data_IF_798494553512
#
_entry.id   IF_798494553512
#
_cell.length_a   1.000
_cell.length_b   1.000
_cell.length_c   1.000
_cell.angle_alpha   90.00
_cell.angle_beta   90.00
_cell.angle_gamma   90.00
#
_symmetry.space_group_name_H-M   'P 1'
#
loop_
_entity.id
_entity.type
_entity.pdbx_description
1 polymer ?
#
# COMPACT_ATOMS: atom_id res chain seq x y z
N UNK A 1 -14.87 -6.65 13.15
CA UNK A 1 -14.69 -5.90 14.13
C UNK A 1 -13.76 -5.09 14.72
N UNK A 2 -12.72 -5.98 13.95
CA UNK A 2 -11.27 -5.09 13.99
C UNK A 2 -11.20 -3.93 12.71
N UNK A 3 -12.16 -3.93 12.09
CA UNK A 3 -12.11 -3.14 10.52
C UNK A 3 -12.50 -1.42 11.28
N UNK A 4 -13.56 -1.87 12.24
CA UNK A 4 -14.19 -0.56 12.79
C UNK A 4 -12.72 0.55 13.63
N UNK A 5 -11.95 0.12 14.71
CA UNK A 5 -11.49 0.81 15.15
C UNK A 5 -10.54 1.18 14.42
N UNK A 6 -9.65 0.44 13.70
CA UNK A 6 -8.44 0.85 12.88
C UNK A 6 -8.98 2.09 11.71
N UNK A 7 -10.15 2.50 11.32
CA UNK A 7 -10.50 3.48 10.79
C UNK A 7 -10.64 4.45 11.80
N UNK A 8 -11.16 4.87 12.63
CA UNK A 8 -11.04 5.53 14.22
C UNK A 8 -9.30 6.01 14.00
N UNK A 9 -8.59 5.24 14.21
CA UNK A 9 -6.91 5.05 14.43
C UNK A 9 -6.66 6.19 13.42
N UNK A 10 -6.89 5.58 12.13
CA UNK A 10 -6.63 6.66 10.73
C UNK A 10 -6.89 7.98 10.85
N UNK A 11 -8.05 7.99 11.41
CA UNK A 11 -8.59 9.47 11.08
C UNK A 11 -8.11 10.53 11.99
N UNK A 12 -8.48 10.06 13.45
CA UNK A 12 -7.81 10.58 14.33
C UNK A 12 -5.99 11.01 14.41
N UNK A 13 -5.13 10.35 13.49
CA UNK A 13 -3.78 10.41 13.11
C UNK A 13 -4.03 11.72 11.98
N UNK A 14 -4.85 11.66 11.18
CA UNK A 14 -4.96 12.80 10.23
C UNK A 14 -5.73 14.09 10.81
N UNK A 15 -6.27 14.44 11.66
CA UNK A 15 -6.91 15.41 12.54
C UNK A 15 -5.60 15.66 13.38
N UNK A 16 -5.29 15.15 14.56
CA UNK A 16 -3.78 15.23 15.29
C UNK A 16 -2.71 16.14 14.05
N UNK A 17 -2.44 15.41 12.79
CA UNK A 17 -1.64 16.27 11.95
C UNK A 17 -1.67 17.01 11.35
N UNK A 18 -2.71 17.13 11.16
CA UNK A 18 -3.25 18.95 10.76
C UNK A 18 -3.26 20.23 11.88
N UNK A 19 -3.29 19.47 12.97
CA UNK A 19 -3.31 20.56 14.19
C UNK A 19 -1.73 20.66 14.36
N UNK A 20 -0.59 19.85 14.04
CA UNK A 20 0.85 20.02 14.54
C UNK A 20 1.73 20.50 13.07
N UNK A 21 1.00 20.91 11.69
CA UNK A 21 1.70 21.06 10.93
C UNK A 21 2.24 22.80 10.93
N UNK A 22 3.13 23.37 11.75
CA UNK A 22 4.02 23.92 11.36
C UNK A 22 4.93 23.93 10.36
N UNK A 23 5.31 25.15 9.76
CA UNK A 23 6.01 25.38 8.43
C UNK A 23 7.46 24.39 8.23
N UNK A 24 7.35 23.16 9.17
CA UNK A 24 8.80 22.59 9.12
C UNK A 24 8.82 21.45 8.07
N UNK A 25 10.24 21.48 7.26
CA UNK A 25 10.50 20.53 6.35
C UNK A 25 9.72 19.40 6.16
N UNK A 26 8.72 19.11 5.45
CA UNK A 26 7.63 18.12 4.67
C UNK A 26 8.31 16.71 4.71
N UNK A 27 10.29 16.41 4.47
CA UNK A 27 10.82 15.29 4.85
C UNK A 27 10.92 14.71 6.13
N UNK A 28 10.98 15.85 7.27
CA UNK A 28 11.35 15.56 8.42
C UNK A 28 10.13 14.48 9.04
N UNK A 29 8.88 15.29 8.81
CA UNK A 29 7.97 14.95 9.28
C UNK A 29 7.48 13.50 8.75
N UNK A 30 7.98 12.88 7.09
CA UNK A 30 7.37 11.71 7.04
C UNK A 30 8.21 10.66 7.31
N UNK A 31 9.64 10.84 7.30
CA UNK A 31 10.69 10.14 8.41
C UNK A 31 10.03 10.18 9.65
N UNK A 32 10.01 10.97 10.20
CA UNK A 32 9.79 10.51 11.66
C UNK A 32 7.95 9.80 11.91
N UNK A 33 7.24 9.89 10.72
CA UNK A 33 6.14 9.19 10.75
C UNK A 33 6.85 7.49 10.32
N UNK A 34 7.62 7.52 9.65
CA UNK A 34 7.74 6.04 8.62
C UNK A 34 8.55 5.15 9.67
N UNK A 35 9.49 6.34 10.82
CA UNK A 35 10.17 5.74 11.84
C UNK A 35 9.53 5.38 13.00
N UNK A 36 8.83 6.05 13.24
CA UNK A 36 7.40 6.14 14.53
C UNK A 36 6.26 4.68 13.95
N UNK A 37 6.18 4.53 12.71
CA UNK A 37 5.55 3.11 11.76
C UNK A 37 5.86 2.04 12.28
N UNK A 38 7.36 1.98 11.93
CA UNK A 38 8.46 0.52 12.02
C UNK A 38 8.28 0.43 13.59
N UNK A 39 8.64 0.96 14.14
CA UNK A 39 8.97 0.37 15.69
C UNK A 39 7.71 0.22 16.50
N UNK A 40 6.56 0.46 15.86
CA UNK A 40 4.94 -0.13 16.03
C UNK A 40 4.61 -0.84 15.93
N UNK A 41 5.19 -1.64 14.52
CA UNK A 41 5.05 -2.85 13.56
C UNK A 41 5.58 -3.87 13.96
N UNK A 42 7.23 -3.22 14.22
CA UNK A 42 8.36 -4.30 15.24
C UNK A 42 7.75 -4.77 16.71
N UNK A 43 7.06 -3.97 17.48
CA UNK A 43 6.28 -4.15 18.59
C UNK A 43 5.56 -4.95 18.62
N UNK A 44 4.41 -4.87 17.38
CA UNK A 44 3.29 -5.80 17.60
C UNK A 44 3.93 -7.01 16.81
N UNK A 45 4.83 -7.36 15.81
CA UNK A 45 5.60 -8.52 15.45
C UNK A 45 5.86 -9.49 16.84
N UNK A 46 6.53 -8.74 17.69
CA UNK A 46 7.48 -9.41 18.86
C UNK A 46 5.98 -9.56 19.91
N UNK A 47 4.79 -9.62 19.62
CA UNK A 47 3.55 -9.96 21.00
C UNK A 47 2.73 -11.28 19.62
N UNK A 48 2.40 -11.06 18.40
CA UNK A 48 1.51 -11.34 18.00
C UNK A 48 2.16 -13.15 16.81
N UNK A 49 3.66 -12.40 17.05
CA UNK A 49 4.34 -13.99 16.33
C UNK A 49 5.16 -14.77 17.00
N UNK A 50 4.87 -16.28 17.32
CA UNK A 50 5.66 -16.94 18.02
C UNK A 50 7.06 -17.13 17.84
N UNK A 51 8.13 -16.16 18.44
CA UNK A 51 9.27 -16.54 18.27
C UNK A 51 10.49 -17.51 18.19
N UNK A 52 9.65 -18.81 18.48
CA UNK A 52 10.17 -20.18 18.02
C UNK A 52 10.40 -20.51 16.77
N UNK A 53 9.43 -20.03 16.08
CA UNK A 53 9.84 -20.62 14.25
C UNK A 53 10.20 -19.34 13.05
N UNK A 54 11.26 -18.11 14.47
CA UNK A 54 11.71 -17.27 13.22
C UNK A 54 12.55 -17.67 12.70
N UNK A 55 12.92 -17.79 11.77
CA UNK A 55 13.61 -18.67 10.58
C UNK A 55 14.03 -17.19 9.55
N UNK A 56 15.13 -16.30 10.26
CA UNK A 56 15.52 -14.85 9.41
C UNK A 56 16.51 -15.75 8.32
N UNK A 57 15.41 -15.79 7.18
CA UNK A 57 16.56 -16.89 6.04
C UNK A 57 16.90 -15.31 5.71
N UNK A 58 18.65 -15.55 4.55
CA UNK A 58 18.83 -14.57 3.84
C UNK A 58 18.41 -14.19 2.66
N UNK A 59 17.73 -14.87 2.00
CA UNK A 59 16.35 -14.12 1.13
C UNK A 59 15.51 -13.32 1.98
N UNK A 60 14.97 -13.52 2.77
CA UNK A 60 13.89 -12.63 3.78
C UNK A 60 14.03 -11.30 4.34
N UNK A 61 15.59 -11.35 4.43
CA UNK A 61 16.28 -10.26 4.94
C UNK A 61 16.62 -9.34 3.07
N UNK A 62 17.11 -10.30 2.13
CA UNK A 62 17.13 -9.73 1.04
C UNK A 62 15.74 -9.11 0.24
N UNK A 63 14.25 -9.61 0.41
CA UNK A 63 13.49 -9.01 0.12
C UNK A 63 12.92 -7.47 0.94
N UNK A 64 13.39 -7.67 2.19
CA UNK A 64 12.96 -6.75 3.01
C UNK A 64 13.78 -5.09 2.81
N UNK A 65 15.10 -5.67 2.24
CA UNK A 65 16.01 -4.36 2.26
C UNK A 65 15.63 -3.80 0.50
N UNK A 66 15.54 -4.69 -0.57
CA UNK A 66 14.78 -4.57 -1.60
C UNK A 66 13.19 -3.66 -1.44
N UNK A 67 12.64 -4.67 -0.43
CA UNK A 67 11.43 -3.49 -0.95
C UNK A 67 11.29 -2.52 -0.06
N UNK A 68 12.30 -2.04 0.89
CA UNK A 68 12.73 -0.78 1.37
C UNK A 68 13.13 0.45 0.49
N UNK A 69 14.61 -0.46 -0.57
CA UNK A 69 15.06 0.25 -1.07
C UNK A 69 13.57 0.85 -1.98
N UNK A 70 13.37 -0.05 -2.80
CA UNK A 70 12.49 -0.13 -4.02
C UNK A 70 10.91 0.81 -3.75
N UNK A 71 10.51 -0.27 -2.73
CA UNK A 71 9.12 0.86 -2.06
C UNK A 71 9.25 2.12 -2.10
N UNK A 72 10.56 2.16 -0.27
CA UNK A 72 10.19 3.72 0.20
C UNK A 72 10.82 4.27 -0.72
N UNK A 73 12.05 4.44 -1.50
CA UNK A 73 13.42 5.45 -1.71
C UNK A 73 12.49 5.94 -3.30
N UNK A 74 12.16 4.92 -4.28
CA UNK A 74 10.96 5.17 -5.85
C UNK A 74 9.80 6.20 -5.20
N UNK A 75 9.04 5.53 -3.95
CA UNK A 75 7.69 6.21 -3.97
C UNK A 75 7.91 7.69 -3.22
N UNK A 76 8.72 7.71 -2.57
CA UNK A 76 8.76 9.53 -2.04
C UNK A 76 9.51 9.53 -2.57
N UNK A 77 10.59 9.35 -3.72
CA UNK A 77 11.37 10.16 -4.96
C UNK A 77 10.13 10.17 -5.85
N UNK A 78 9.44 9.43 -6.39
CA UNK A 78 8.07 9.82 -7.40
C UNK A 78 7.29 10.70 -6.92
N UNK A 79 7.10 10.67 -5.29
CA UNK A 79 5.86 11.69 -5.41
C UNK A 79 6.55 13.08 -5.21
N UNK A 80 7.80 13.18 -4.70
CA UNK A 80 8.21 14.50 -4.58
C UNK A 80 8.24 15.14 -5.91
N UNK A 81 8.84 14.33 -6.74
CA UNK A 81 9.30 14.73 -8.65
C UNK A 81 7.32 15.23 -9.01
N UNK A 82 6.89 14.31 -8.50
CA UNK A 82 5.21 14.63 -8.84
C UNK A 82 4.50 16.37 -8.22
N UNK A 83 4.81 16.59 -6.93
CA UNK A 83 4.65 17.61 -6.00
C UNK A 83 5.11 18.88 -7.08
N UNK A 84 6.35 18.73 -7.21
CA UNK A 84 6.90 19.53 -7.95
C UNK A 84 7.01 19.67 -9.33
N UNK A 85 5.95 19.02 -10.04
CA UNK A 85 5.35 19.10 -11.52
C UNK A 85 3.89 19.44 -11.73
N UNK A 86 3.39 19.17 -10.35
CA UNK A 86 1.44 19.04 -10.62
C UNK A 86 0.81 19.48 -9.75
N UNK A 87 0.07 20.42 -9.73
CA UNK A 87 -1.14 20.72 -8.89
C UNK A 87 -1.64 19.58 -7.52
N UNK A 88 -1.98 19.89 -6.50
CA UNK A 88 -2.69 19.08 -5.63
C UNK A 88 -3.86 18.02 -6.55
N UNK A 89 -4.81 18.21 -6.89
CA UNK A 89 -5.78 17.68 -7.89
C UNK A 89 -4.73 16.27 -8.23
N UNK A 90 -3.82 16.51 -8.81
CA UNK A 90 -3.26 15.07 -8.94
C UNK A 90 -2.77 14.02 -8.41
N UNK A 91 -2.61 14.24 -7.02
CA UNK A 91 -2.32 13.65 -5.68
C UNK A 91 -3.56 12.51 -5.52
N UNK A 92 -4.99 13.65 -5.44
CA UNK A 92 -6.44 12.59 -5.23
C UNK A 92 -6.44 12.06 -6.43
N UNK A 93 -5.97 11.70 -7.60
CA UNK A 93 -6.17 10.66 -8.96
C UNK A 93 -5.34 9.70 -8.40
N UNK A 94 -4.08 10.04 -7.99
CA UNK A 94 -2.97 9.07 -7.75
C UNK A 94 -3.53 8.29 -6.80
N UNK A 95 -4.67 8.40 -5.38
CA UNK A 95 -5.32 7.03 -5.10
C UNK A 95 -6.55 6.00 -5.33
N UNK A 96 -6.43 6.88 -6.90
CA UNK A 96 -8.07 6.13 -7.95
C UNK A 96 -7.03 5.60 -8.57
N UNK A 97 -5.67 6.04 -9.53
CA UNK A 97 -5.12 5.04 -10.21
C UNK A 97 -4.46 3.80 -10.02
N UNK A 98 -3.58 4.13 -8.84
CA UNK A 98 -2.87 2.74 -7.54
C UNK A 98 -3.85 1.75 -7.90
N UNK A 99 -5.39 1.62 -7.36
CA UNK A 99 -5.39 0.26 -7.52
C UNK A 99 -6.20 0.02 -9.13
N UNK A 100 -6.66 0.65 -10.01
CA UNK A 100 -6.52 0.75 -11.45
C UNK A 100 -5.97 -0.23 -11.95
N UNK A 101 -3.95 0.55 -11.88
CA UNK A 101 -2.95 -0.16 -12.22
C UNK A 101 -2.52 -1.45 -11.70
N UNK A 102 -2.75 -1.61 -9.95
CA UNK A 102 -2.93 -3.02 -9.36
C UNK A 102 -3.44 -3.87 -10.12
N UNK A 103 -5.09 -3.46 -10.40
CA UNK A 103 -5.55 -4.84 -11.16
C UNK A 103 -5.33 -4.85 -12.60
N UNK A 104 -4.48 -4.26 -13.47
CA UNK A 104 -4.55 -4.04 -15.17
C UNK A 104 -3.04 -4.70 -14.81
N UNK A 105 -2.37 -4.98 -13.57
CA UNK A 105 -0.94 -5.92 -13.90
C UNK A 105 -1.22 -7.09 -13.33
N UNK A 106 -2.32 -7.05 -12.66
CA UNK A 106 -2.37 -8.81 -11.98
C UNK A 106 -3.18 -9.65 -12.77
N UNK A 107 -3.81 -8.92 -14.24
CA UNK A 107 -5.04 -9.49 -14.98
C UNK A 107 -3.61 -9.50 -16.20
N UNK A 108 -2.72 -9.21 -16.38
CA UNK A 108 -1.78 -9.26 -17.56
C UNK A 108 -0.22 -10.82 -16.91
N UNK A 109 -0.27 -10.59 -15.47
CA UNK A 109 0.44 -11.29 -15.32
C UNK A 109 -0.62 -12.60 -15.22
N UNK A 110 -1.89 -12.78 -15.15
CA UNK A 110 -2.58 -13.89 -14.66
C UNK A 110 -3.01 -14.45 -16.26
N UNK A 111 -3.03 -13.60 -17.14
CA UNK A 111 -2.70 -14.41 -18.57
C UNK A 111 -2.22 -15.19 -19.26
N UNK A 112 -0.59 -14.90 -18.41
CA UNK A 112 0.21 -16.05 -19.11
C UNK A 112 0.15 -17.46 -18.13
N UNK A 113 -0.44 -17.71 -17.22
CA UNK A 113 -0.81 -18.25 -15.96
C UNK A 113 -2.02 -19.24 -16.50
N UNK A 114 -2.77 -18.63 -17.05
CA UNK A 114 -4.28 -19.67 -17.41
C UNK A 114 -3.88 -20.96 -18.24
N UNK A 115 -2.79 -20.93 -19.22
CA UNK A 115 -2.73 -22.14 -19.39
C UNK A 115 -2.26 -23.70 -19.18
N UNK A 116 -2.02 -23.12 -17.69
CA UNK A 116 -0.96 -24.54 -16.85
C UNK A 116 -2.45 -25.17 -16.41
N UNK A 117 -3.01 -24.77 -15.12
CA UNK A 117 -3.89 -25.64 -14.37
C UNK A 117 -5.39 -24.78 -14.25
N UNK A 118 -6.43 -25.77 -14.45
CA UNK A 118 -7.38 -25.21 -13.98
C UNK A 118 -7.71 -25.18 -12.68
N UNK A 119 -7.71 -24.75 -11.73
CA UNK A 119 -8.20 -24.73 -10.01
C UNK A 119 -9.40 -23.69 -9.96
N UNK A 120 -10.73 -24.58 -9.33
CA UNK A 120 -11.57 -23.99 -9.06
C UNK A 120 -11.73 -22.78 -7.89
N UNK A 121 -10.43 -22.66 -7.01
CA UNK A 121 -10.28 -21.63 -6.10
C UNK A 121 -10.44 -20.06 -6.92
N UNK A 122 -9.68 -20.15 -8.29
CA UNK A 122 -9.45 -18.92 -9.07
C UNK A 122 -10.69 -18.11 -9.79
N UNK A 123 -11.68 -18.76 -10.02
CA UNK A 123 -12.32 -18.01 -10.20
C UNK A 123 -13.61 -17.55 -9.15
N UNK A 124 -13.53 -17.41 -8.05
CA UNK A 124 -13.88 -16.01 -7.39
C UNK A 124 -12.94 -15.05 -7.62
N UNK A 125 -11.50 -14.74 -7.53
CA UNK A 125 -11.12 -14.01 -8.36
C UNK A 125 -11.32 -12.83 -9.34
N UNK A 126 -11.48 -13.55 -10.55
CA UNK A 126 -12.00 -13.11 -11.64
C UNK A 126 -13.62 -12.74 -11.48
N UNK A 127 -14.13 -13.24 -10.86
CA UNK A 127 -15.81 -12.98 -10.12
C UNK A 127 -15.57 -11.49 -9.99
N UNK A 128 -14.96 -11.40 -8.86
CA UNK A 128 -14.50 -10.24 -8.02
C UNK A 128 -13.82 -9.23 -8.56
N UNK A 129 -13.07 -9.54 -9.76
CA UNK A 129 -12.58 -8.52 -10.64
C UNK A 129 -13.50 -7.93 -11.96
N UNK A 130 -14.41 -8.93 -12.22
CA UNK A 130 -15.18 -8.34 -13.79
C UNK A 130 -16.34 -7.59 -12.52
N UNK A 131 -16.62 -7.57 -11.43
CA UNK A 131 -17.36 -7.08 -10.88
C UNK A 131 -17.44 -5.79 -10.62
N UNK A 132 -15.75 -5.52 -10.71
CA UNK A 132 -15.44 -4.35 -10.05
C UNK A 132 -15.21 -3.31 -10.78
N UNK A 133 -14.90 -4.12 -12.15
CA UNK A 133 -14.81 -3.14 -13.74
C UNK A 133 -16.14 -3.08 -14.22
N UNK A 134 -17.23 -3.47 -13.99
CA UNK A 134 -18.43 -3.30 -14.40
C UNK A 134 -18.94 -2.12 -13.20
N UNK A 135 -18.84 -2.24 -12.41
CA UNK A 135 -18.92 -1.36 -11.33
C UNK A 135 -18.16 0.39 -11.51
N UNK A 136 -17.35 0.73 -11.66
CA UNK A 136 -15.71 1.37 -12.12
C UNK A 136 -16.40 1.67 -13.53
N UNK A 137 -16.93 1.21 -14.60
CA UNK A 137 -17.16 1.79 -15.99
C UNK A 137 -18.28 2.50 -16.15
N UNK A 138 -19.40 2.04 -14.74
CA UNK A 138 -21.06 2.53 -14.67
C UNK A 138 -21.10 3.47 -14.15
N UNK A 139 -19.99 3.93 -13.42
CA UNK A 139 -19.97 5.58 -13.06
C UNK A 139 -19.66 6.81 -14.07
N UNK A 140 -18.63 6.12 -14.98
CA UNK A 140 -18.19 6.82 -15.97
C UNK A 140 -18.45 7.39 -17.00
N UNK A 141 -20.07 6.92 -17.64
CA UNK A 141 -21.09 7.36 -18.26
C UNK A 141 -22.56 8.01 -18.01
#
# INVERSE_FOLDING_TARGET
VLVVPASAISALGTIVLRVWYNDEDFTLMVCLQSLAGAVVIMAAAIIFEPLSSFRVTFLSVGALLYLAIFGSVLAFTGYYWLLKRMKVITLSLLAFITPVIAVGLEYLLLSEYFLLSPRPGRCLYCAELFWLLKSNLFCLS
#
